data_IF_801775159274
#
_entry.id   IF_801775159274
#
_cell.length_a   1.000
_cell.length_b   1.000
_cell.length_c   1.000
_cell.angle_alpha   90.00
_cell.angle_beta   90.00
_cell.angle_gamma   90.00
#
_symmetry.space_group_name_H-M   'P 1'
#
loop_
_entity.id
_entity.type
_entity.pdbx_description
1 polymer ?
#
# COMPACT_ATOMS: atom_id res chain seq x y z
N UNK A 1 -16.95 -4.92 -0.98
CA UNK A 1 -15.99 -4.00 -0.65
C UNK A 1 -15.68 -3.18 -2.64
N UNK A 2 -15.97 -1.89 -2.96
CA UNK A 2 -15.71 -1.27 -3.86
C UNK A 2 -14.05 -1.38 -4.48
N UNK A 3 -14.29 -2.13 -5.59
CA UNK A 3 -12.94 -2.43 -6.94
C UNK A 3 -12.65 -0.74 -7.31
N UNK A 4 -11.56 -0.59 -6.47
CA UNK A 4 -10.58 0.65 -7.39
C UNK A 4 -10.55 0.54 -8.46
N UNK A 5 -10.62 1.64 -9.60
CA UNK A 5 -10.52 1.82 -10.69
C UNK A 5 -8.44 1.48 -10.73
N UNK A 6 -8.24 1.45 -12.09
CA UNK A 6 -7.13 1.57 -12.68
C UNK A 6 -6.18 1.94 -12.17
N UNK A 7 -6.23 2.84 -12.12
CA UNK A 7 -5.36 4.66 -12.21
C UNK A 7 -5.56 4.78 -10.64
N UNK A 8 -6.68 4.42 -9.79
CA UNK A 8 -6.63 4.74 -8.10
C UNK A 8 -6.28 4.19 -7.24
N UNK A 9 -5.35 2.46 -8.03
CA UNK A 9 -4.73 1.32 -7.32
C UNK A 9 -3.23 1.63 -7.36
N UNK A 10 -3.13 2.35 -8.49
CA UNK A 10 -1.67 2.40 -8.59
C UNK A 10 -1.15 3.85 -7.62
N UNK A 11 -2.05 4.86 -7.38
CA UNK A 11 -1.70 5.56 -6.48
C UNK A 11 -1.26 5.55 -5.23
N UNK A 12 -2.92 4.42 -5.19
CA UNK A 12 -2.67 4.08 -3.88
C UNK A 12 -1.31 2.72 -3.18
N UNK A 13 -1.21 2.49 -4.07
CA UNK A 13 -0.13 1.71 -3.89
C UNK A 13 1.47 2.67 -3.76
N UNK A 14 1.86 2.94 -4.74
CA UNK A 14 2.85 4.34 -4.66
C UNK A 14 2.74 4.95 -3.57
N UNK A 15 1.57 5.63 -2.80
CA UNK A 15 1.65 6.40 -1.48
C UNK A 15 1.96 4.88 -0.74
N UNK A 16 1.39 3.67 -0.54
CA UNK A 16 1.72 2.64 0.41
C UNK A 16 3.06 2.20 0.76
N UNK A 17 3.85 2.24 -0.82
CA UNK A 17 5.19 2.23 -0.85
C UNK A 17 6.27 3.29 0.01
N UNK A 18 5.75 4.11 -0.45
CA UNK A 18 6.35 5.69 0.47
C UNK A 18 6.20 6.00 1.88
N UNK A 19 5.05 5.12 2.33
CA UNK A 19 4.42 5.05 4.14
C UNK A 19 4.87 3.97 4.20
N UNK A 20 5.10 2.92 3.50
CA UNK A 20 6.34 1.87 4.18
C UNK A 20 8.05 2.53 4.42
N UNK A 21 8.42 2.94 3.48
CA UNK A 21 9.74 3.75 3.82
C UNK A 21 10.00 4.58 4.76
N UNK A 22 8.77 5.57 4.95
CA UNK A 22 9.01 6.60 5.90
C UNK A 22 8.52 5.72 7.25
N UNK A 23 8.40 4.34 7.15
CA UNK A 23 8.15 3.56 8.53
C UNK A 23 6.95 3.60 9.16
N UNK A 24 5.74 4.04 8.72
CA UNK A 24 4.41 4.01 9.10
C UNK A 24 4.05 2.64 9.22
N UNK A 25 3.23 2.79 10.37
CA UNK A 25 2.47 1.65 10.46
C UNK A 25 1.11 1.06 9.89
N UNK A 26 1.28 -0.12 9.59
CA UNK A 26 0.35 -0.78 8.43
C UNK A 26 -1.19 -0.01 8.72
N UNK A 27 -1.67 -0.17 10.30
CA UNK A 27 -3.34 0.60 10.24
C UNK A 27 -3.68 1.85 9.17
N UNK A 28 -2.03 2.23 9.21
CA UNK A 28 -2.13 3.83 9.38
C UNK A 28 -2.03 4.10 7.27
N UNK A 29 -0.97 3.19 7.05
CA UNK A 29 -1.55 3.08 5.55
C UNK A 29 -2.31 2.24 4.80
N UNK A 30 -3.17 1.47 5.24
CA UNK A 30 -4.57 1.12 5.27
C UNK A 30 -5.37 2.36 5.06
N UNK A 31 -5.48 3.02 5.99
CA UNK A 31 -6.46 4.49 6.21
C UNK A 31 -6.38 5.00 5.30
N UNK A 32 -4.67 5.51 4.93
CA UNK A 32 -4.34 6.43 4.20
C UNK A 32 -4.61 6.24 2.55
N UNK A 33 -4.71 4.80 2.30
CA UNK A 33 -4.17 4.64 0.62
C UNK A 33 -5.36 3.64 0.37
N UNK A 34 -6.78 3.79 1.09
CA UNK A 34 -7.83 2.63 0.85
C UNK A 34 -7.69 1.33 0.67
N UNK A 35 -6.30 0.95 0.90
CA UNK A 35 -5.90 -0.58 0.20
C UNK A 35 -6.39 -1.30 0.97
N UNK A 36 -6.98 -2.52 0.99
CA UNK A 36 -6.80 -3.63 1.91
C UNK A 36 -5.33 -3.92 2.65
N UNK A 37 -5.45 -4.32 3.81
CA UNK A 37 -4.23 -4.90 4.57
C UNK A 37 -3.32 -5.91 3.33
N UNK A 38 -4.40 -7.08 2.80
CA UNK A 38 -3.52 -7.98 2.13
C UNK A 38 -2.68 -7.19 0.81
N UNK A 39 -2.91 -5.91 0.65
CA UNK A 39 -2.43 -5.80 -1.09
C UNK A 39 -1.22 -4.55 -0.17
N UNK A 40 -1.72 -4.08 1.13
CA UNK A 40 -0.24 -3.48 1.64
C UNK A 40 1.15 -4.32 2.01
N UNK A 41 0.47 -5.48 2.51
CA UNK A 41 1.64 -6.95 2.71
C UNK A 41 1.84 -7.10 1.59
N UNK A 42 1.15 -7.16 0.40
CA UNK A 42 1.80 -7.70 -1.16
C UNK A 42 3.02 -6.47 -1.33
N UNK A 43 2.56 -5.67 -1.04
CA UNK A 43 3.61 -4.42 -1.60
C UNK A 43 4.69 -4.00 -0.69
N UNK A 44 4.84 -4.68 0.55
CA UNK A 44 5.65 -4.58 1.54
C UNK A 44 6.64 -5.81 0.91
N UNK A 45 5.84 -6.92 0.95
CA UNK A 45 6.96 -8.10 0.79
C UNK A 45 7.96 -7.86 -0.52
N UNK A 46 6.96 -7.56 -1.27
CA UNK A 46 7.95 -6.91 -2.83
C UNK A 46 8.64 -5.99 -2.95
N UNK A 47 8.84 -5.30 -1.86
CA UNK A 47 9.91 -3.85 -1.92
C UNK A 47 11.00 -4.70 -0.93
N UNK A 48 10.56 -5.43 0.32
CA UNK A 48 11.54 -6.26 0.75
C UNK A 48 12.56 -7.37 0.12
N UNK A 49 11.80 -7.90 -0.75
CA UNK A 49 12.11 -8.89 -1.72
C UNK A 49 13.26 -7.66 -2.90
N UNK A 50 13.22 -6.46 -3.02
CA UNK A 50 13.92 -5.85 -3.98
C UNK A 50 15.12 -5.34 -3.50
N UNK A 51 15.01 -4.77 -2.21
CA UNK A 51 15.72 -4.54 -1.02
C UNK A 51 16.91 -5.42 -1.11
#
# INVERSE_FOLDING_TARGET
MKKLEKGEHEKAMEKAKEMLNKGCGMSEIVKETNLSEENVLKAKRKWEELS
#
